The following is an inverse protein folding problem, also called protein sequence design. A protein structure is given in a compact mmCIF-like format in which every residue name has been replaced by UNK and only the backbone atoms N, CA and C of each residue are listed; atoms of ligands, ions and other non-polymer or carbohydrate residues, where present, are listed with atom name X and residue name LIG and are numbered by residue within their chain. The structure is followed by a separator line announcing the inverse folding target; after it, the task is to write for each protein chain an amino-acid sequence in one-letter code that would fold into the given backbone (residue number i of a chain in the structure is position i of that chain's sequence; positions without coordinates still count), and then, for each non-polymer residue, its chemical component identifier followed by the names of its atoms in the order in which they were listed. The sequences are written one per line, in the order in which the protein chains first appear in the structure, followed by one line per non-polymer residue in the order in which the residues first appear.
data_IF_154279297874
#
_entry.id   IF_154279297874
#
_cell.length_a   1.000
_cell.length_b   1.000
_cell.length_c   1.000
_cell.angle_alpha   90.00
_cell.angle_beta   90.00
_cell.angle_gamma   90.00
#
_symmetry.space_group_name_H-M   'P 1'
#
loop_
_entity.id
_entity.type
_entity.pdbx_description
1 polymer ?
#
# COMPACT_ATOMS: atom_id res chain seq x y z
N UNK A 1 -41.12 -30.69 -16.22
CA UNK A 1 -40.63 -29.38 -16.48
C UNK A 1 -39.74 -29.11 -15.35
N UNK A 2 -38.10 -29.40 -15.14
CA UNK A 2 -37.42 -29.09 -14.46
C UNK A 2 -36.31 -28.22 -14.25
N UNK A 3 -36.60 -27.19 -13.52
CA UNK A 3 -36.05 -26.07 -13.04
C UNK A 3 -34.56 -26.81 -12.55
N UNK A 4 -33.77 -26.45 -13.24
CA UNK A 4 -32.16 -26.66 -12.81
C UNK A 4 -31.51 -24.94 -11.65
N UNK A 5 -31.03 -25.22 -10.95
CA UNK A 5 -30.83 -23.99 -10.12
C UNK A 5 -29.09 -23.97 -10.27
N UNK A 6 -28.59 -22.70 -10.36
CA UNK A 6 -27.12 -22.99 -11.02
C UNK A 6 -26.50 -22.61 -9.51
N UNK A 7 -25.82 -24.23 -9.62
CA UNK A 7 -24.70 -24.71 -8.38
C UNK A 7 -23.78 -23.34 -8.09
N UNK A 8 -24.19 -22.59 -7.28
CA UNK A 8 -22.55 -21.35 -7.02
C UNK A 8 -21.78 -22.50 -5.86
N UNK A 9 -20.80 -22.79 -6.65
CA UNK A 9 -20.07 -23.78 -5.98
C UNK A 9 -18.43 -22.46 -5.43
N UNK A 10 -18.63 -22.17 -4.00
CA UNK A 10 -17.97 -21.14 -3.18
C UNK A 10 -16.99 -22.19 -3.20
N UNK A 11 -15.70 -22.17 -3.78
CA UNK A 11 -14.68 -23.02 -3.28
C UNK A 11 -14.77 -22.90 -1.66
N UNK A 12 -14.96 -23.70 -0.54
CA UNK A 12 -14.26 -23.88 0.57
C UNK A 12 -12.91 -23.95 0.73
N UNK A 13 -12.21 -22.85 1.32
CA UNK A 13 -10.73 -23.47 2.00
C UNK A 13 -10.67 -24.61 2.05
N UNK A 14 -10.25 -25.66 2.16
CA UNK A 14 -10.22 -27.08 2.43
C UNK A 14 -8.80 -26.66 3.99
N UNK A 15 -9.66 -26.97 5.22
CA UNK A 15 -9.07 -27.43 6.10
C UNK A 15 -8.14 -28.52 6.07
N UNK A 16 -6.74 -28.11 7.31
CA UNK A 16 -5.62 -28.75 7.56
C UNK A 16 -4.70 -29.71 6.24
N UNK A 17 -4.13 -28.96 5.99
CA UNK A 17 -2.73 -29.53 5.79
C UNK A 17 -1.49 -29.05 6.55
N UNK A 18 -0.76 -29.97 7.09
CA UNK A 18 0.01 -29.96 7.79
C UNK A 18 1.08 -28.48 7.26
N UNK A 19 1.24 -27.59 7.75
CA UNK A 19 2.05 -26.47 7.80
C UNK A 19 3.53 -26.89 7.02
N UNK A 20 4.02 -27.20 6.10
CA UNK A 20 5.25 -27.20 5.86
C UNK A 20 5.71 -25.59 5.82
N UNK A 21 6.72 -25.52 6.85
CA UNK A 21 7.16 -23.78 7.39
C UNK A 21 8.02 -23.12 5.62
N UNK A 22 6.57 -22.47 5.03
CA UNK A 22 7.83 -21.90 3.88
C UNK A 22 8.15 -21.15 4.24
N UNK A 23 9.67 -21.08 3.97
CA UNK A 23 10.72 -20.77 4.38
C UNK A 23 10.58 -18.79 4.24
N UNK A 24 9.69 -18.18 2.97
CA UNK A 24 9.61 -17.24 2.95
C UNK A 24 7.83 -16.89 3.72
N UNK A 25 7.40 -17.06 4.45
CA UNK A 25 6.26 -16.82 5.14
C UNK A 25 6.85 -16.06 6.44
N UNK A 26 6.22 -14.68 6.25
CA UNK A 26 6.77 -13.86 7.75
C UNK A 26 6.04 -13.69 8.60
N UNK A 27 4.58 -13.38 8.37
CA UNK A 27 3.24 -13.53 9.21
C UNK A 27 2.02 -14.49 8.84
N UNK A 28 1.74 -15.20 9.52
CA UNK A 28 0.10 -15.76 9.26
C UNK A 28 -0.85 -15.57 10.10
N UNK A 29 -1.96 -14.68 9.63
CA UNK A 29 -3.14 -14.80 10.79
C UNK A 29 -3.88 -16.13 10.09
N UNK A 30 -4.67 -16.77 11.18
CA UNK A 30 -5.54 -17.58 10.71
C UNK A 30 -6.61 -17.52 11.73
N UNK A 31 -7.96 -17.16 11.22
CA UNK A 31 -9.17 -17.23 11.97
C UNK A 31 -9.16 -16.07 12.93
N UNK A 32 -8.54 -14.78 12.60
CA UNK A 32 -8.67 -13.82 14.05
C UNK A 32 -9.79 -13.53 14.24
N UNK A 33 -10.42 -13.19 15.36
CA UNK A 33 -11.79 -12.78 15.90
C UNK A 33 -11.38 -11.46 16.46
N UNK A 34 -12.03 -10.41 16.71
CA UNK A 34 -11.60 -9.53 18.00
C UNK A 34 -13.07 -8.27 18.32
N UNK A 35 -13.21 -8.94 19.78
CA UNK A 35 -14.33 -7.93 20.53
C UNK A 35 -13.86 -6.95 21.26
N UNK A 36 -14.20 -5.76 20.62
CA UNK A 36 -13.80 -4.93 22.52
C UNK A 36 -15.01 -3.84 22.19
N UNK A 37 -15.44 -3.77 23.68
CA UNK A 37 -16.32 -2.87 24.19
C UNK A 37 -18.07 -3.70 23.75
N UNK A 38 -18.31 -5.26 23.77
CA UNK A 38 -19.17 -5.41 23.24
C UNK A 38 -19.52 -5.56 21.94
N UNK A 39 -18.46 -5.02 21.27
CA UNK A 39 -18.57 -4.59 19.53
C UNK A 39 -17.72 -6.25 18.80
N UNK A 40 -17.91 -6.46 17.95
CA UNK A 40 -17.01 -7.26 16.95
C UNK A 40 -16.35 -6.41 16.06
N UNK A 41 -14.88 -6.51 15.99
CA UNK A 41 -14.10 -5.40 15.52
C UNK A 41 -13.50 -6.26 14.04
N UNK A 42 -13.01 -7.58 14.28
CA UNK A 42 -12.85 -8.57 13.31
C UNK A 42 -13.38 -10.07 13.57
N UNK A 43 -13.93 -10.15 12.58
CA UNK A 43 -14.25 -11.65 12.43
C UNK A 43 -13.67 -12.70 11.08
N UNK A 44 -13.27 -14.16 11.59
CA UNK A 44 -12.77 -14.92 10.84
C UNK A 44 -11.56 -14.24 9.95
N UNK A 45 -11.09 -13.42 10.15
CA UNK A 45 -9.85 -12.61 9.17
C UNK A 45 -8.43 -14.16 9.16
N UNK A 46 -8.39 -14.23 7.94
CA UNK A 46 -6.78 -14.70 7.34
C UNK A 46 -6.21 -13.49 7.11
N UNK A 47 -4.88 -13.60 6.97
CA UNK A 47 -4.01 -13.19 6.35
C UNK A 47 -2.53 -13.58 5.86
N UNK A 48 -1.81 -13.64 4.77
CA UNK A 48 -0.46 -14.65 4.58
C UNK A 48 0.10 -13.25 3.77
N UNK A 49 1.68 -12.88 4.57
CA UNK A 49 2.36 -12.61 4.29
C UNK A 49 3.78 -13.05 4.02
N UNK A 50 4.41 -12.82 3.00
CA UNK A 50 5.75 -13.39 2.74
C UNK A 50 6.80 -12.46 2.41
N UNK A 51 7.75 -12.84 2.16
CA UNK A 51 9.26 -12.18 2.24
C UNK A 51 9.01 -11.32 1.10
N UNK A 52 9.53 -10.00 0.36
CA UNK A 52 9.40 -9.22 -0.79
C UNK A 52 8.11 -9.45 -1.59
N UNK A 53 7.57 -9.72 -0.60
CA UNK A 53 5.81 -9.52 -0.98
C UNK A 53 5.14 -7.68 -0.44
N UNK A 54 4.06 -7.07 -0.85
CA UNK A 54 3.62 -5.90 -0.45
C UNK A 54 2.09 -6.30 -0.63
N UNK A 55 1.80 -6.58 0.46
CA UNK A 55 0.39 -6.65 0.98
C UNK A 55 -0.52 -5.59 1.26
N UNK A 56 -1.76 -5.02 0.68
CA UNK A 56 -2.35 -3.88 1.12
C UNK A 56 -3.71 -4.18 2.03
N UNK A 57 -3.93 -3.51 2.86
CA UNK A 57 -6.15 -3.66 3.91
C UNK A 57 -5.91 -2.01 3.38
N UNK A 58 -6.96 -2.70 2.50
CA UNK A 58 -8.33 -1.43 2.23
C UNK A 58 -9.89 -1.76 2.77
N UNK A 59 -10.57 -0.96 3.01
CA UNK A 59 -11.29 -0.96 3.92
C UNK A 59 -12.19 0.61 4.51
N UNK A 60 -13.49 0.88 4.52
CA UNK A 60 -13.87 1.88 5.15
C UNK A 60 -13.45 2.12 6.54
N UNK A 61 -13.40 3.46 6.94
CA UNK A 61 -13.48 3.94 8.64
C UNK A 61 -13.96 2.89 9.53
N UNK A 62 -13.08 2.37 10.21
CA UNK A 62 -13.63 1.85 11.22
C UNK A 62 -14.16 0.18 10.82
N UNK A 63 -13.41 -0.17 9.90
CA UNK A 63 -13.35 -1.60 9.35
C UNK A 63 -12.86 -2.53 9.91
N UNK A 64 -11.72 -2.23 11.26
CA UNK A 64 -10.97 -3.31 11.76
C UNK A 64 -9.07 -2.94 10.92
N UNK A 65 -8.70 -1.99 10.26
CA UNK A 65 -8.19 -2.41 9.59
C UNK A 65 -6.71 -2.19 10.98
N UNK A 66 -6.66 -1.04 11.48
CA UNK A 66 -5.64 -1.08 12.41
C UNK A 66 -5.90 -1.77 13.69
N UNK A 67 -6.63 -2.01 13.82
CA UNK A 67 -6.49 -3.45 14.93
C UNK A 67 -6.04 -4.24 14.67
N UNK A 68 -6.24 -4.84 13.21
CA UNK A 68 -5.88 -6.07 12.72
C UNK A 68 -4.49 -5.56 12.14
N UNK A 69 -3.94 -4.58 12.06
CA UNK A 69 -2.46 -4.13 12.36
C UNK A 69 -1.74 -4.37 13.83
N UNK A 70 -2.47 -3.72 14.31
CA UNK A 70 -1.89 -3.73 15.93
C UNK A 70 -2.05 -5.64 16.43
N UNK A 71 -3.11 -6.56 15.92
CA UNK A 71 -2.49 -7.96 16.29
C UNK A 71 -1.48 -8.26 15.60
N UNK A 72 -0.92 -8.23 14.09
CA UNK A 72 0.22 -8.23 13.36
C UNK A 72 0.97 -8.07 14.00
N UNK A 73 1.21 -6.76 14.52
CA UNK A 73 2.40 -6.26 15.37
C UNK A 73 2.42 -6.75 16.90
N UNK A 74 1.44 -7.79 17.54
CA UNK A 74 1.82 -8.05 18.40
C UNK A 74 1.81 -7.28 19.89
N UNK A 75 0.54 -6.17 19.87
CA UNK A 75 0.01 -5.08 20.59
C UNK A 75 -1.38 -5.33 20.81
N UNK A 76 -1.99 -5.88 20.60
CA UNK A 76 -3.35 -6.99 21.03
C UNK A 76 -3.12 -8.09 20.55
N UNK A 77 -3.76 -8.79 21.27
CA UNK A 77 -4.01 -10.13 21.62
C UNK A 77 -5.73 -10.59 20.87
N UNK A 78 -5.54 -11.74 19.90
CA UNK A 78 -6.99 -11.65 19.39
C UNK A 78 -8.11 -12.37 20.87
N UNK A 79 -8.99 -11.90 19.86
CA UNK A 79 -10.31 -12.80 21.02
C UNK A 79 -10.30 -14.21 20.54
N UNK A 80 -9.72 -14.93 19.51
CA UNK A 80 -9.43 -16.18 18.91
C UNK A 80 -8.81 -15.65 17.55
N UNK A 81 -8.74 -17.27 17.53
CA UNK A 81 -7.82 -17.71 16.57
C UNK A 81 -5.93 -17.36 16.59
N UNK A 82 -5.08 -17.65 15.59
CA UNK A 82 -3.58 -17.56 15.75
C UNK A 82 -2.84 -16.73 14.81
N UNK A 83 -1.59 -15.79 15.58
CA UNK A 83 -0.99 -15.22 14.60
C UNK A 83 0.63 -15.84 14.61
N UNK A 84 1.00 -16.42 13.85
CA UNK A 84 2.09 -16.96 13.54
C UNK A 84 3.18 -16.20 12.88
N UNK A 85 4.06 -15.85 13.43
CA UNK A 85 5.35 -15.03 13.02
C UNK A 85 6.67 -15.80 12.79
N UNK A 86 7.49 -15.45 11.42
CA UNK A 86 8.64 -16.06 11.86
C UNK A 86 9.76 -16.10 12.74
N UNK A 87 10.23 -16.75 13.64
CA UNK A 87 11.33 -16.56 14.72
C UNK A 87 12.05 -15.91 14.66
N UNK A 88 12.13 -14.76 15.62
CA UNK A 88 13.20 -13.47 15.84
C UNK A 88 12.76 -12.27 14.36
N UNK A 89 11.42 -12.78 13.97
CA UNK A 89 10.92 -11.50 13.05
C UNK A 89 11.21 -9.71 13.88
N UNK A 90 11.98 -9.17 12.78
CA UNK A 90 12.70 -7.69 13.07
C UNK A 90 11.47 -7.10 12.30
N UNK A 91 10.36 -6.21 12.78
CA UNK A 91 9.73 -5.52 12.56
C UNK A 91 10.05 -3.80 12.65
N UNK A 92 9.24 -3.31 11.20
CA UNK A 92 9.33 -1.96 11.25
C UNK A 92 8.36 -1.26 11.51
N UNK A 93 7.67 -0.62 12.12
CA UNK A 93 6.57 -0.01 12.34
C UNK A 93 6.36 1.71 11.92
N UNK A 94 5.49 2.14 11.10
CA UNK A 94 5.41 3.61 10.84
C UNK A 94 3.91 3.43 11.05
N UNK A 95 3.51 4.31 12.06
CA UNK A 95 1.96 4.44 12.71
C UNK A 95 1.41 5.87 11.49
N UNK A 96 0.15 5.82 11.26
CA UNK A 96 -0.46 6.35 10.71
C UNK A 96 -0.37 8.24 11.63
N UNK A 97 -0.64 7.94 12.82
CA UNK A 97 0.28 9.26 13.66
C UNK A 97 1.53 9.10 14.45
N UNK A 98 1.93 10.31 14.53
CA UNK A 98 2.97 10.53 15.17
C UNK A 98 2.58 12.34 15.70
N UNK A 99 2.00 12.22 17.38
CA UNK A 99 1.59 13.43 18.11
C UNK A 99 3.09 13.99 18.43
N UNK A 100 3.70 15.42 17.79
CA UNK A 100 4.69 15.76 18.42
C UNK A 100 4.09 16.86 18.96
N UNK A 101 4.37 17.35 19.95
CA UNK A 101 3.64 18.40 21.06
C UNK A 101 4.47 19.69 20.05
N UNK A 102 4.02 20.71 19.68
CA UNK A 102 4.93 21.72 19.14
C UNK A 102 6.59 22.34 19.54
N UNK A 103 5.81 22.47 21.03
CA UNK A 103 6.73 23.09 22.25
C UNK A 103 8.21 22.42 22.29
N UNK A 104 8.12 20.77 21.89
CA UNK A 104 8.94 20.03 22.19
C UNK A 104 10.01 20.48 21.18
N UNK A 105 11.22 20.72 22.04
CA UNK A 105 12.59 20.99 20.73
C UNK A 105 13.46 19.87 20.34
N UNK A 106 12.77 18.97 19.76
CA UNK A 106 13.67 17.65 19.07
C UNK A 106 13.65 17.76 17.76
N UNK A 107 14.85 17.27 17.17
CA UNK A 107 15.21 17.51 15.77
C UNK A 107 15.57 16.29 15.65
N UNK A 108 15.09 15.88 14.25
CA UNK A 108 15.09 14.92 13.28
C UNK A 108 15.94 13.75 14.04
N UNK A 109 17.12 14.23 14.10
CA UNK A 109 18.51 13.51 14.24
C UNK A 109 17.98 13.17 15.92
N UNK A 110 17.45 13.86 16.35
CA UNK A 110 17.26 13.33 17.73
C UNK A 110 16.59 12.22 18.43
N UNK A 111 15.30 12.29 17.38
CA UNK A 111 14.29 11.41 17.50
C UNK A 111 14.63 10.37 16.61
N UNK A 112 15.19 10.51 15.23
CA UNK A 112 15.79 9.07 15.15
C UNK A 112 16.99 8.28 16.40
N UNK A 113 17.23 9.15 16.38
CA UNK A 113 18.23 8.56 17.46
C UNK A 113 17.77 8.10 18.97
N UNK A 114 16.31 7.93 18.97
CA UNK A 114 15.73 7.45 20.20
C UNK A 114 15.52 5.79 20.00
N UNK A 115 15.39 5.56 18.66
CA UNK A 115 15.73 4.17 18.25
C UNK A 115 16.48 3.04 18.82
N UNK A 116 16.18 1.86 19.45
CA UNK A 116 17.08 1.27 20.08
C UNK A 116 18.38 0.72 19.42
N UNK A 117 19.45 1.28 19.63
CA UNK A 117 20.39 0.69 18.71
C UNK A 117 21.60 1.52 17.74
N UNK A 118 20.39 2.49 17.29
CA UNK A 118 20.96 3.41 16.36
C UNK A 118 21.97 4.08 16.25
N UNK A 119 22.71 4.25 15.58
CA UNK A 119 24.09 4.87 15.55
C UNK A 119 24.12 5.97 14.92
N UNK A 120 24.87 7.11 14.82
CA UNK A 120 24.75 8.36 13.93
C UNK A 120 24.98 7.59 12.39
N UNK A 121 25.83 6.94 12.01
CA UNK A 121 26.29 6.77 10.43
C UNK A 121 24.92 5.50 10.31
N UNK A 122 23.84 5.13 10.99
CA UNK A 122 23.27 4.18 10.59
C UNK A 122 21.86 5.35 10.11
N UNK A 123 21.50 6.25 10.85
CA UNK A 123 20.90 7.52 11.15
C UNK A 123 21.13 8.33 9.52
N UNK A 124 22.01 8.70 9.36
CA UNK A 124 22.75 9.23 8.42
C UNK A 124 22.21 8.47 6.95
N UNK A 125 22.09 7.26 6.85
CA UNK A 125 21.79 6.36 5.75
C UNK A 125 20.74 6.24 5.46
N UNK A 126 19.90 6.16 6.45
CA UNK A 126 18.38 5.74 6.54
C UNK A 126 17.80 7.20 5.88
N UNK A 127 18.09 8.37 6.26
CA UNK A 127 17.71 9.77 6.04
C UNK A 127 18.15 9.70 4.70
N UNK A 128 19.32 9.34 3.99
CA UNK A 128 19.94 9.51 2.67
C UNK A 128 18.94 8.44 1.70
N UNK A 129 18.56 7.29 2.21
CA UNK A 129 17.38 6.26 1.61
C UNK A 129 16.12 6.73 1.61
N UNK A 130 15.41 7.52 2.63
CA UNK A 130 14.45 8.07 2.33
C UNK A 130 14.11 9.47 1.78
N UNK A 131 15.50 10.03 1.50
CA UNK A 131 15.39 11.35 0.86
C UNK A 131 15.10 12.34 1.38
N UNK A 132 15.68 12.64 2.58
CA UNK A 132 15.11 13.40 4.13
C UNK A 132 16.45 14.22 4.31
N UNK A 133 17.73 13.70 3.88
CA UNK A 133 19.20 14.13 4.52
C UNK A 133 18.58 15.95 4.69
N UNK A 134 18.56 16.27 4.39
CA UNK A 134 18.43 17.93 4.20
C UNK A 134 17.64 18.32 5.86
N UNK A 135 16.51 18.18 6.21
CA UNK A 135 15.86 17.67 7.61
C UNK A 135 16.17 17.55 8.63
N UNK A 136 17.65 16.83 8.68
CA UNK A 136 18.46 16.23 9.76
C UNK A 136 18.09 17.26 10.83
N UNK A 137 18.65 18.30 10.48
CA UNK A 137 18.40 19.08 11.94
C UNK A 137 17.59 20.44 11.88
N UNK A 138 16.74 20.06 11.19
CA UNK A 138 15.28 20.21 11.47
C UNK A 138 14.59 20.39 12.69
N UNK A 139 13.08 20.98 13.38
CA UNK A 139 12.65 20.49 14.32
C UNK A 139 11.24 19.46 14.13
N UNK A 140 11.24 18.17 14.53
CA UNK A 140 9.84 17.43 14.07
C UNK A 140 8.82 18.34 13.82
N UNK A 141 8.72 19.34 14.80
CA UNK A 141 7.24 19.85 14.64
C UNK A 141 7.23 20.84 13.37
N UNK A 142 8.53 21.18 12.52
CA UNK A 142 8.43 22.19 11.53
C UNK A 142 8.12 21.56 10.40
N UNK A 143 8.45 19.80 10.26
CA UNK A 143 8.02 19.08 8.61
C UNK A 143 6.96 19.33 8.03
N UNK A 144 7.34 19.48 7.36
CA UNK A 144 5.76 18.93 6.13
C UNK A 144 5.46 17.98 6.36
N UNK A 145 3.90 17.84 5.32
CA UNK A 145 3.37 16.26 6.03
C UNK A 145 4.51 15.18 5.44
N UNK A 146 4.66 15.37 3.62
CA UNK A 146 5.62 14.35 3.77
C UNK A 146 7.47 14.34 4.19
N UNK A 147 7.55 15.00 4.74
CA UNK A 147 8.75 15.27 5.00
C UNK A 147 9.01 14.38 6.71
N UNK A 148 7.96 14.54 7.38
CA UNK A 148 7.58 13.98 8.12
C UNK A 148 6.88 12.08 7.94
N UNK A 149 6.41 11.81 6.61
CA UNK A 149 6.19 10.97 6.65
C UNK A 149 7.27 9.73 6.30
N UNK A 150 8.75 10.68 5.26
CA UNK A 150 9.71 10.55 5.17
C UNK A 150 10.51 9.78 6.38
N UNK A 151 10.72 10.61 7.47
CA UNK A 151 11.39 10.59 8.82
C UNK A 151 11.15 9.64 9.72
N UNK A 152 9.31 9.71 9.78
CA UNK A 152 8.99 7.88 10.04
C UNK A 152 9.26 6.53 9.74
N UNK A 153 9.49 6.65 8.67
CA UNK A 153 9.74 5.71 7.53
C UNK A 153 11.39 5.34 7.75
N UNK A 154 12.43 6.33 7.21
CA UNK A 154 14.04 6.26 7.82
C UNK A 154 13.93 5.53 9.76
N UNK A 155 13.00 5.62 10.33
CA UNK A 155 12.80 5.42 11.95
C UNK A 155 12.36 3.98 11.84
N UNK A 156 11.59 3.18 10.84
CA UNK A 156 11.14 1.80 10.77
C UNK A 156 12.45 1.31 9.81
N UNK A 157 13.16 1.67 9.37
CA UNK A 157 14.39 1.23 8.39
C UNK A 157 15.27 0.97 9.33
N UNK A 158 15.85 1.79 10.69
CA UNK A 158 16.53 1.65 11.55
C UNK A 158 16.46 0.35 12.12
N UNK A 159 15.81 -0.62 12.30
CA UNK A 159 15.39 -1.83 12.65
C UNK A 159 15.81 -2.86 11.90
N UNK A 160 16.17 -2.48 10.29
CA UNK A 160 16.65 -3.54 9.38
C UNK A 160 15.70 -4.42 9.13
N UNK A 161 14.40 -4.13 9.13
CA UNK A 161 13.14 -4.59 9.23
C UNK A 161 13.13 -6.07 7.90
N UNK A 162 12.71 -7.51 8.64
CA UNK A 162 12.40 -8.45 7.74
C UNK A 162 11.10 -7.96 7.22
N UNK A 163 9.76 -7.46 8.29
CA UNK A 163 8.90 -6.92 7.98
C UNK A 163 8.52 -5.54 8.31
N UNK A 164 7.53 -4.43 6.81
CA UNK A 164 7.65 -3.26 7.06
C UNK A 164 6.16 -3.03 7.24
N UNK A 165 5.63 -2.32 8.05
CA UNK A 165 3.99 -1.96 8.84
C UNK A 165 4.01 -0.70 8.60
N UNK A 166 3.53 -0.34 6.98
CA UNK A 166 3.08 1.09 7.13
C UNK A 166 1.06 1.37 7.66
N UNK A 167 0.85 2.14 8.32
CA UNK A 167 -0.19 2.78 8.47
C UNK A 167 -1.03 4.23 8.00
N UNK A 168 -1.45 3.63 6.90
CA UNK A 168 -1.53 5.57 5.87
C UNK A 168 -0.48 5.99 5.71
N UNK A 169 0.19 5.67 5.28
CA UNK A 169 1.70 5.96 4.84
C UNK A 169 2.33 7.31 4.30
N UNK A 170 0.88 7.70 3.17
CA UNK A 170 0.38 9.08 3.01
C UNK A 170 -0.42 10.15 3.52
N UNK A 171 -0.54 9.71 4.32
CA UNK A 171 -1.77 11.01 5.04
C UNK A 171 -0.94 12.31 5.21
N UNK A 172 -1.54 13.40 4.75
CA UNK A 172 -0.72 14.90 4.38
C UNK A 172 0.12 14.38 3.68
N UNK A 173 0.11 14.36 2.52
CA UNK A 173 1.25 14.31 1.30
C UNK A 173 0.70 14.61 0.07
N UNK A 174 0.87 15.80 -0.66
CA UNK A 174 -0.18 15.58 -1.58
C UNK A 174 0.56 14.72 -2.93
N UNK A 175 -0.58 14.53 -3.93
CA UNK A 175 -0.89 13.33 -5.12
C UNK A 175 0.81 13.66 -5.61
N UNK A 176 0.87 13.98 -5.76
CA UNK A 176 2.70 14.04 -6.52
C UNK A 176 3.62 13.13 -5.35
N UNK A 177 4.01 13.78 -4.34
CA UNK A 177 4.56 12.98 -3.13
C UNK A 177 4.11 11.79 -2.73
N UNK A 178 2.78 11.59 -2.67
CA UNK A 178 2.23 10.28 -2.72
C UNK A 178 2.41 9.35 -3.88
N UNK A 179 3.09 9.48 -4.96
CA UNK A 179 2.91 8.55 -6.26
C UNK A 179 4.80 8.18 -5.68
N UNK A 180 5.23 9.45 -5.29
CA UNK A 180 6.87 9.68 -4.99
C UNK A 180 7.31 8.33 -3.92
N UNK A 181 6.35 8.49 -3.00
CA UNK A 181 6.66 7.81 -1.49
C UNK A 181 5.91 6.21 -1.58
N UNK A 182 5.44 5.69 -2.83
CA UNK A 182 4.78 4.76 -3.32
C UNK A 182 6.08 3.64 -3.48
N UNK A 183 6.68 4.40 -4.64
CA UNK A 183 7.76 4.00 -5.67
C UNK A 183 9.28 3.99 -4.59
N UNK A 184 9.59 4.62 -3.86
CA UNK A 184 9.98 4.88 -2.53
C UNK A 184 9.68 3.28 -1.49
N UNK A 185 8.73 2.89 -1.16
CA UNK A 185 8.39 2.07 -0.77
C UNK A 185 8.98 0.59 -1.57
N UNK A 186 8.40 0.72 -2.50
CA UNK A 186 9.11 -0.56 -3.46
C UNK A 186 10.18 -0.68 -3.37
N UNK A 187 11.09 0.75 -3.71
CA UNK A 187 12.80 0.34 -4.37
C UNK A 187 13.06 -0.17 -2.76
N UNK A 188 13.02 0.20 -1.40
CA UNK A 188 12.82 -0.85 -0.04
C UNK A 188 12.63 -1.98 -0.20
N UNK A 189 11.29 -2.38 -0.59
CA UNK A 189 11.23 -3.46 -0.62
C UNK A 189 12.11 -4.50 -1.32
N UNK A 190 12.51 -4.14 -2.45
CA UNK A 190 13.48 -4.32 -3.33
C UNK A 190 14.99 -4.71 -3.14
N UNK A 191 15.20 -4.04 -2.21
CA UNK A 191 16.29 -3.25 -2.10
C UNK A 191 16.47 -4.69 -0.70
N UNK A 192 16.05 -4.09 0.41
CA UNK A 192 15.81 -5.01 1.92
C UNK A 192 15.17 -6.20 1.40
N UNK A 193 14.68 -6.67 0.45
CA UNK A 193 13.82 -8.04 0.05
C UNK A 193 12.98 -7.99 1.78
N UNK A 194 11.90 -7.26 1.61
CA UNK A 194 11.51 -7.28 2.97
C UNK A 194 10.26 -7.47 2.85
N UNK A 195 9.01 -8.36 3.54
CA UNK A 195 7.73 -8.33 3.43
C UNK A 195 7.13 -6.68 3.47
N UNK A 196 6.12 -6.31 3.12
CA UNK A 196 5.62 -5.39 3.22
C UNK A 196 4.04 -5.12 3.87
N UNK A 197 3.71 -4.67 4.72
CA UNK A 197 2.03 -4.65 5.33
C UNK A 197 1.83 -3.64 5.20
N UNK A 198 1.13 -2.96 4.64
CA UNK A 198 0.61 -1.69 4.29
C UNK A 198 -0.83 -1.10 4.62
N UNK A 199 -1.08 -0.48 5.20
CA UNK A 199 -2.93 0.10 5.28
C UNK A 199 -3.17 1.19 4.60
N UNK A 200 -3.75 1.69 3.42
CA UNK A 200 -4.42 2.43 2.79
C UNK A 200 -5.58 2.91 2.62
N UNK A 201 -6.49 3.59 2.35
CA UNK A 201 -6.99 4.22 1.22
C UNK A 201 -7.44 5.04 0.42
N UNK A 202 -6.29 5.16 -0.30
CA UNK A 202 -5.63 5.76 -1.64
C UNK A 202 -5.55 4.41 -2.46
N UNK A 203 -6.34 4.50 -2.91
CA UNK A 203 -7.25 2.90 -3.88
C UNK A 203 -6.45 3.20 -5.24
N UNK A 204 -5.96 4.40 -5.83
CA UNK A 204 -5.45 4.76 -7.41
C UNK A 204 -3.78 4.33 -7.03
N UNK A 205 -3.13 4.88 -6.38
CA UNK A 205 -2.03 4.73 -5.90
C UNK A 205 -1.82 2.89 -6.00
N UNK A 206 -2.29 2.71 -4.75
CA UNK A 206 -2.05 1.13 -4.06
C UNK A 206 -2.07 0.31 -4.93
N UNK A 207 -2.85 0.49 -6.36
CA UNK A 207 -3.05 -0.59 -6.67
C UNK A 207 -2.04 -0.97 -8.19
N UNK A 208 -0.67 0.53 -8.16
CA UNK A 208 0.66 0.56 -8.62
C UNK A 208 1.25 -0.08 -8.85
N UNK A 209 1.44 -0.34 -6.95
CA UNK A 209 2.97 -0.90 -6.18
C UNK A 209 2.27 -1.81 -5.21
N UNK A 210 1.39 -2.42 -5.24
CA UNK A 210 0.96 -3.54 -4.97
C UNK A 210 0.54 -4.85 -4.63
N UNK A 211 1.25 -5.92 -4.41
CA UNK A 211 1.06 -7.15 -5.26
C UNK A 211 0.09 -8.14 -4.74
N UNK A 212 -0.40 -7.97 -3.23
CA UNK A 212 -2.06 -8.30 -3.16
C UNK A 212 -2.70 -7.38 -2.46
N UNK A 213 -4.14 -7.61 -2.49
CA UNK A 213 -5.04 -6.18 -1.54
C UNK A 213 -5.75 -7.59 -0.95
N UNK A 214 -6.31 -7.08 0.17
CA UNK A 214 -7.68 -7.51 0.95
C UNK A 214 -8.41 -6.43 1.46
N UNK A 215 -9.18 -6.45 1.42
CA UNK A 215 -10.68 -5.32 1.16
C UNK A 215 -11.32 -6.15 2.37
N UNK A 216 -11.40 -5.25 3.68
CA UNK A 216 -11.66 -5.58 5.14
C UNK A 216 -12.96 -4.75 5.81
N UNK A 217 -13.52 -5.18 5.90
CA UNK A 217 -14.93 -4.75 6.59
C UNK A 217 -15.26 -5.45 7.55
N UNK A 218 -14.28 -5.75 8.67
CA UNK A 218 -14.80 -6.50 9.83
C UNK A 218 -14.38 -7.77 9.36
N UNK A 219 -14.60 -8.76 8.63
CA UNK A 219 -14.29 -9.51 7.91
C UNK A 219 -13.61 -9.48 6.47
N UNK A 220 -12.92 -10.46 5.96
CA UNK A 220 -12.21 -9.89 4.46
C UNK A 220 -13.59 -10.15 3.35
N UNK A 221 -13.93 -9.08 2.83
CA UNK A 221 -14.54 -9.41 1.91
C UNK A 221 -14.74 -9.42 0.58
N UNK A 222 -13.32 -9.11 0.06
CA UNK A 222 -12.53 -9.55 -0.96
C UNK A 222 -10.92 -9.49 -0.92
N UNK A 223 -10.18 -10.56 -1.89
CA UNK A 223 -9.12 -10.22 -1.76
C UNK A 223 -8.06 -10.73 -3.01
N UNK A 224 -7.14 -10.58 -3.09
CA UNK A 224 -6.24 -11.39 -4.38
C UNK A 224 -5.55 -10.16 -5.33
N UNK A 225 -5.04 -10.17 -6.42
CA UNK A 225 -4.36 -9.17 -6.98
C UNK A 225 -5.76 -8.14 -7.39
N UNK A 226 -4.90 -6.95 -7.47
CA UNK A 226 -5.01 -5.39 -7.76
C UNK A 226 -6.33 -5.51 -8.71
N UNK A 227 -5.88 -6.27 -10.12
CA UNK A 227 -7.09 -6.13 -10.70
C UNK A 227 -8.44 -6.99 -11.06
N UNK A 228 -7.88 -8.22 -9.96
CA UNK A 228 -8.78 -8.87 -9.73
C UNK A 228 -10.18 -8.19 -8.71
N UNK A 229 -9.20 -7.91 -8.06
CA UNK A 229 -9.58 -6.79 -6.56
C UNK A 229 -10.96 -5.54 -7.14
N UNK A 230 -10.54 -5.16 -8.22
CA UNK A 230 -11.06 -4.05 -8.64
C UNK A 230 -12.37 -4.19 -9.58
N UNK A 231 -12.28 -5.76 -10.06
CA UNK A 231 -13.82 -6.28 -10.55
C UNK A 231 -14.56 -6.80 -9.64
N UNK A 232 -13.99 -7.13 -8.25
CA UNK A 232 -14.96 -8.05 -7.77
C UNK A 232 -16.20 -7.20 -7.20
N UNK A 233 -17.62 -7.58 -7.02
CA UNK A 233 -18.84 -7.10 -6.58
C UNK A 233 -18.52 -6.66 -4.97
N UNK A 234 -17.65 -7.05 -4.33
CA UNK A 234 -17.87 -7.13 -2.90
C UNK A 234 -16.91 -5.38 -2.65
N UNK A 235 -16.02 -5.19 -3.34
CA UNK A 235 -15.20 -4.01 -4.00
C UNK A 235 -15.99 -3.22 -4.03
N UNK A 236 -17.10 -3.57 -4.99
CA UNK A 236 -17.44 -2.17 -5.98
C UNK A 236 -18.61 -1.66 -4.72
N UNK A 237 -19.46 -2.42 -4.25
CA UNK A 237 -20.52 -2.54 -3.34
C UNK A 237 -19.73 -1.61 -2.08
N UNK A 238 -18.32 -1.88 -1.47
CA UNK A 238 -17.63 -1.16 -0.53
C UNK A 238 -17.17 0.13 -1.26
N UNK A 239 -17.01 0.29 -1.93
CA UNK A 239 -16.31 1.61 -2.38
C UNK A 239 -17.07 2.61 -3.38
N UNK A 240 -18.20 1.86 -3.74
CA UNK A 240 -19.20 2.29 -5.26
C UNK A 240 -18.38 2.35 -6.52
N UNK A 241 -19.51 3.34 -7.47
CA UNK A 241 -18.66 3.80 -8.70
C UNK A 241 -17.40 4.72 -8.32
N UNK A 242 -17.50 5.75 -7.93
CA UNK A 242 -16.51 6.50 -7.60
C UNK A 242 -15.21 6.04 -7.70
N UNK A 243 -14.92 4.55 -7.10
CA UNK A 243 -14.06 3.86 -6.29
C UNK A 243 -13.38 3.59 -8.12
N UNK A 244 -14.36 3.31 -8.74
CA UNK A 244 -14.33 2.24 -10.49
C UNK A 244 -13.69 3.23 -11.34
N UNK A 245 -14.02 4.24 -11.03
CA UNK A 245 -13.66 5.73 -12.09
C UNK A 245 -12.40 6.17 -12.19
N UNK A 246 -12.14 6.10 -10.85
CA UNK A 246 -10.79 6.24 -10.22
C UNK A 246 -9.49 5.13 -10.58
N UNK A 247 -9.99 4.00 -11.06
CA UNK A 247 -9.41 2.71 -11.44
C UNK A 247 -9.09 3.06 -12.70
N UNK A 248 -10.18 3.19 -13.54
CA UNK A 248 -10.05 3.31 -15.55
C UNK A 248 -8.82 4.07 -15.52
N UNK A 249 -8.28 4.89 -15.14
CA UNK A 249 -7.14 6.21 -15.46
C UNK A 249 -6.18 4.96 -15.62
N UNK A 250 -5.89 4.05 -14.77
CA UNK A 250 -4.41 3.53 -14.88
C UNK A 250 -4.35 2.31 -15.26
N UNK A 251 -5.04 1.84 -16.39
CA UNK A 251 -6.05 0.47 -16.76
C UNK A 251 -5.35 0.72 -18.46
N UNK A 252 -5.04 1.69 -18.45
CA UNK A 252 -3.90 2.36 -20.19
C UNK A 252 -2.52 1.79 -19.83
N UNK A 253 -2.57 0.80 -20.46
CA UNK A 253 -1.36 -0.40 -20.61
C UNK A 253 -0.64 1.31 -22.44
N UNK A 254 0.10 2.19 -21.68
CA UNK A 254 0.78 2.95 -23.06
C UNK A 254 1.19 2.15 -22.97
N UNK A 255 1.29 1.60 -24.94
CA UNK A 255 2.32 0.90 -25.45
C UNK A 255 2.93 2.14 -26.45
N UNK A 256 2.99 3.41 -25.61
CA UNK A 256 3.94 4.18 -26.57
C UNK A 256 4.55 5.64 -25.54
N UNK A 257 5.62 5.77 -25.90
CA UNK A 257 6.88 6.81 -25.21
C UNK A 257 6.21 8.40 -25.81
N UNK A 258 6.43 9.45 -25.00
CA UNK A 258 5.91 10.59 -25.11
C UNK A 258 7.70 10.99 -24.83
N UNK A 259 7.78 12.46 -25.71
CA UNK A 259 8.62 13.20 -25.92
C UNK A 259 8.84 13.90 -24.75
N UNK A 260 9.70 14.86 -24.47
CA UNK A 260 10.04 15.69 -23.19
C UNK A 260 8.81 16.80 -23.62
N UNK A 261 7.97 16.92 -24.73
CA UNK A 261 6.76 18.13 -24.71
C UNK A 261 5.59 16.82 -24.70
N UNK A 262 5.76 15.99 -24.23
CA UNK A 262 4.52 15.23 -23.84
C UNK A 262 3.73 14.36 -25.82
N UNK A 263 4.41 14.77 -26.75
CA UNK A 263 3.84 13.88 -27.51
C UNK A 263 4.20 12.81 -27.71
N UNK A 264 3.18 11.93 -28.19
CA UNK A 264 3.04 10.45 -28.60
C UNK A 264 4.53 10.05 -30.00
N UNK A 265 5.44 9.69 -29.25
CA UNK A 265 6.39 9.05 -30.40
C UNK A 265 5.96 8.00 -30.73
N UNK A 266 5.76 7.90 -32.28
CA UNK A 266 5.07 6.60 -33.05
C UNK A 266 6.39 5.42 -33.02
N UNK A 267 6.00 4.47 -32.77
CA UNK A 267 7.28 3.48 -32.66
C UNK A 267 7.20 2.83 -34.05
N UNK A 268 8.11 2.84 -35.21
CA UNK A 268 7.92 2.35 -36.31
C UNK A 268 8.13 1.20 -36.29
N UNK A 269 8.33 -0.25 -35.52
CA UNK A 269 7.60 -1.36 -35.05
C UNK A 269 6.12 -1.72 -35.45
N UNK A 270 5.21 -0.63 -34.67
CA UNK A 270 3.77 -0.96 -34.55
C UNK A 270 2.83 -1.60 -35.24
N UNK A 271 2.68 -3.17 -35.21
CA UNK A 271 1.50 -3.13 -36.38
C UNK A 271 -0.04 -3.33 -35.93
N UNK A 272 -0.72 -1.97 -36.53
CA UNK A 272 -2.00 -1.85 -35.89
C UNK A 272 -2.75 -3.44 -35.66
N UNK A 273 -3.17 -3.57 -35.20
CA UNK A 273 -3.94 -4.42 -35.15
C UNK A 273 -5.92 -4.32 -35.33
N UNK A 274 -6.97 -5.18 -36.29
CA UNK A 274 -7.93 -4.60 -36.01
C UNK A 274 -9.13 -4.04 -35.20
N UNK A 275 -8.94 -3.26 -33.97
CA UNK A 275 -9.22 -2.98 -32.81
C UNK A 275 -8.71 -1.72 -32.51
N UNK A 276 -7.58 -1.24 -33.25
CA UNK A 276 -7.49 0.25 -32.63
C UNK A 276 -8.35 1.45 -32.97
N UNK A 277 -8.82 1.81 -32.54
CA UNK A 277 -10.07 3.14 -32.65
C UNK A 277 -9.04 4.29 -32.14
N UNK A 278 -8.68 5.15 -33.11
CA UNK A 278 -7.86 6.53 -32.83
C UNK A 278 -8.68 7.59 -33.45
N UNK A 279 -9.59 7.93 -32.48
CA UNK A 279 -10.53 9.34 -33.39
C UNK A 279 -8.99 10.57 -33.20
N UNK A 280 -8.89 11.25 -34.45
CA UNK A 280 -8.14 12.02 -34.71
C UNK A 280 -9.36 12.82 -34.79
N UNK A 281 -9.09 13.88 -34.09
CA UNK A 281 -9.74 15.17 -33.99
C UNK A 281 -9.16 16.14 -35.13
N UNK A 282 -9.87 17.07 -35.83
CA UNK A 282 -10.05 18.09 -36.91
C UNK A 282 -9.00 18.60 -36.45
N UNK A 283 -8.29 18.86 -37.65
CA UNK A 283 -7.08 19.67 -38.03
C UNK A 283 -7.26 20.82 -37.81
N UNK A 284 -7.14 22.06 -36.74
CA UNK A 284 -7.25 23.09 -37.41
C UNK A 284 -5.82 24.26 -38.51
N UNK A 285 -6.14 24.19 -39.37
CA UNK A 285 -6.02 24.92 -40.91
C UNK A 285 -5.88 26.48 -40.21
N UNK A 286 -4.42 26.56 -40.35
CA UNK A 286 -3.93 27.86 -39.79
C UNK A 286 -4.21 28.94 -41.48
N UNK A 287 -4.57 29.60 -41.32
CA UNK A 287 -5.31 30.11 -42.45
C UNK A 287 -4.45 31.82 -42.81
N UNK A 288 -3.07 31.98 -43.71
CA UNK A 288 -2.09 32.79 -43.63
C UNK A 288 -2.82 34.15 -44.09
N UNK A 289 -3.23 35.66 -43.25
CA UNK A 289 -4.01 36.43 -43.84
C UNK A 289 -2.77 37.40 -44.68
N UNK A 290 -3.15 37.54 -45.82
CA UNK A 290 -2.49 38.56 -46.49
C UNK A 290 -2.63 40.04 -46.17
N UNK A 291 -1.67 40.48 -46.33
CA UNK A 291 -1.80 42.19 -46.00
C UNK A 291 -2.39 43.04 -47.03
N UNK A 292 -2.51 44.72 -46.49
CA UNK A 292 -3.32 45.59 -47.26
C UNK A 292 -2.98 46.25 -46.35
#
# INVERSE_FOLDING_TARGET
VTTASPDHSVRRLDTATATTCDPRALLHLHGIDYHSGGRQLLQQVHLHLQRGQILTLIGPNGAGKTTLVKIALGLLSPSSGTVDRSPGLRIGYMPQRLQVEPTMPISVQRFLALAPGAQPADIAAALAEVGATRVADARMAALSGGELQRVLLARALLREPELLVLDEPTQGVDLKGQAEFYRLITNIRDRHQCGVLMVSHDLHLVMSATDEVICLNQHVCCHGHPEQVSNDPAYLELFGRQGVQAMAVYTHHHNHEHDLAGEVVDDPDHVHGEHCQHRHGPSLLHNPRKGG
#
